data_IF_297193686683
#
_entry.id   IF_297193686683
#
_cell.length_a   1.000
_cell.length_b   1.000
_cell.length_c   1.000
_cell.angle_alpha   90.00
_cell.angle_beta   90.00
_cell.angle_gamma   90.00
#
_symmetry.space_group_name_H-M   'P 1'
#
loop_
_entity.id
_entity.type
_entity.pdbx_description
1 polymer ?
#
# COMPACT_ATOMS: atom_id res chain seq x y z
N UNK A 1 27.36 18.04 -42.41
CA UNK A 1 27.43 19.29 -41.98
C UNK A 1 26.44 20.19 -43.27
N UNK A 2 25.31 20.01 -42.80
CA UNK A 2 23.41 20.56 -43.17
C UNK A 2 23.34 21.00 -42.62
N UNK A 3 23.10 22.99 -42.93
CA UNK A 3 22.59 23.90 -42.17
C UNK A 3 21.60 24.39 -42.36
N UNK A 4 20.30 23.66 -41.36
CA UNK A 4 18.91 23.81 -41.82
C UNK A 4 18.74 24.93 -40.76
N UNK A 5 17.94 26.17 -41.42
CA UNK A 5 17.29 27.59 -41.07
C UNK A 5 16.15 26.96 -40.31
N UNK A 6 15.98 27.94 -38.95
CA UNK A 6 14.67 28.05 -38.56
C UNK A 6 13.47 28.91 -38.57
N UNK A 7 12.42 28.53 -38.99
CA UNK A 7 11.12 28.92 -39.71
C UNK A 7 10.60 29.92 -38.36
N UNK A 8 10.21 31.11 -38.97
CA UNK A 8 9.70 31.90 -38.28
C UNK A 8 7.72 31.53 -37.63
N UNK A 9 7.44 31.84 -36.23
CA UNK A 9 5.71 31.90 -36.11
C UNK A 9 4.89 32.83 -36.55
N UNK A 10 3.88 32.44 -36.92
CA UNK A 10 2.86 33.61 -37.40
C UNK A 10 2.34 34.02 -36.24
N UNK A 11 2.28 35.67 -36.43
CA UNK A 11 1.42 36.30 -35.35
C UNK A 11 -0.36 36.21 -35.31
N UNK A 12 -0.73 36.41 -34.14
CA UNK A 12 -2.52 35.96 -33.78
C UNK A 12 -3.01 37.10 -34.83
N UNK A 13 -3.99 36.66 -35.15
CA UNK A 13 -5.39 37.41 -36.06
C UNK A 13 -6.60 37.91 -34.68
N UNK A 14 -6.66 38.98 -34.75
CA UNK A 14 -7.54 39.43 -33.30
C UNK A 14 -8.80 40.07 -34.39
N UNK A 15 -10.13 38.84 -34.31
CA UNK A 15 -11.41 39.49 -34.52
C UNK A 15 -12.04 39.52 -33.51
N UNK A 16 -12.51 41.15 -33.28
CA UNK A 16 -14.04 41.66 -32.47
C UNK A 16 -15.12 40.93 -33.01
N UNK A 17 -15.99 40.58 -32.44
CA UNK A 17 -17.71 41.55 -32.09
C UNK A 17 -18.38 40.68 -33.25
N UNK A 18 -20.00 39.77 -31.91
CA UNK A 18 -20.98 39.95 -32.36
C UNK A 18 -21.64 39.52 -31.67
N UNK A 19 -22.62 40.66 -31.34
CA UNK A 19 -23.15 40.53 -29.82
C UNK A 19 -24.86 40.05 -30.67
N UNK A 20 -25.56 39.32 -30.05
CA UNK A 20 -27.01 39.03 -30.51
C UNK A 20 -27.58 38.88 -29.12
N UNK A 21 -28.67 39.68 -29.17
CA UNK A 21 -29.57 39.79 -28.08
C UNK A 21 -30.63 38.36 -28.35
N UNK A 22 -31.22 38.29 -26.72
CA UNK A 22 -32.09 37.05 -26.42
C UNK A 22 -33.30 37.26 -27.14
N UNK A 23 -34.13 35.76 -27.26
CA UNK A 23 -35.04 35.96 -27.39
C UNK A 23 -36.37 35.81 -26.35
N UNK A 24 -36.91 36.51 -26.01
CA UNK A 24 -38.33 36.13 -25.06
C UNK A 24 -39.30 35.55 -25.73
N UNK A 25 -39.92 34.60 -24.66
CA UNK A 25 -40.64 33.35 -25.51
C UNK A 25 -41.46 32.27 -24.08
N UNK A 26 -42.54 32.77 -23.54
CA UNK A 26 -43.53 31.93 -23.42
C UNK A 26 -43.42 30.69 -21.86
N UNK A 27 -43.59 31.77 -20.72
CA UNK A 27 -44.17 30.33 -19.47
C UNK A 27 -44.99 30.12 -19.86
N UNK A 28 -44.83 28.54 -19.94
CA UNK A 28 -46.14 27.44 -19.71
C UNK A 28 -45.61 27.17 -17.79
N UNK A 29 -46.76 27.14 -16.92
CA UNK A 29 -46.76 26.85 -15.69
C UNK A 29 -46.66 24.73 -15.90
N UNK A 30 -45.97 24.12 -15.31
CA UNK A 30 -46.78 23.05 -14.89
C UNK A 30 -47.44 22.52 -13.86
N UNK A 31 -48.81 22.26 -13.89
CA UNK A 31 -49.55 22.27 -12.50
C UNK A 31 -48.81 21.40 -11.99
N UNK A 32 -48.86 21.53 -10.76
CA UNK A 32 -48.69 20.60 -9.71
C UNK A 32 -49.46 19.73 -9.35
N UNK A 33 -48.69 18.54 -9.34
CA UNK A 33 -49.55 17.15 -8.70
C UNK A 33 -50.00 17.14 -7.43
N UNK A 34 -51.16 16.87 -7.06
CA UNK A 34 -51.94 16.43 -5.69
C UNK A 34 -51.01 15.59 -4.44
N UNK A 35 -50.78 16.15 -3.32
CA UNK A 35 -50.17 15.78 -1.97
C UNK A 35 -50.39 14.13 -1.84
N UNK A 36 -49.52 13.34 -2.35
CA UNK A 36 -49.82 11.70 -2.05
C UNK A 36 -50.32 11.79 -0.31
N UNK A 37 -50.93 11.10 -0.13
CA UNK A 37 -51.37 10.88 1.44
C UNK A 37 -49.90 10.13 2.25
N UNK A 38 -49.82 10.90 3.73
CA UNK A 38 -48.49 10.17 4.37
C UNK A 38 -49.07 9.05 4.68
N UNK A 39 -48.49 8.20 4.57
CA UNK A 39 -47.98 7.16 5.29
C UNK A 39 -47.37 7.53 6.81
N UNK A 40 -47.95 7.38 7.30
CA UNK A 40 -47.40 7.03 9.11
C UNK A 40 -47.11 6.10 8.96
N UNK A 41 -45.52 5.87 9.42
CA UNK A 41 -44.98 4.81 9.86
C UNK A 41 -44.99 4.48 11.07
N UNK A 42 -45.60 2.83 11.53
CA UNK A 42 -45.96 2.57 12.16
C UNK A 42 -45.28 2.47 13.81
N UNK A 43 -46.06 2.77 14.70
CA UNK A 43 -45.39 3.32 15.85
C UNK A 43 -44.23 1.95 16.55
N UNK A 44 -43.04 2.40 17.02
CA UNK A 44 -42.30 1.49 16.85
C UNK A 44 -42.87 0.97 19.04
N UNK A 45 -42.63 -0.25 18.99
CA UNK A 45 -43.02 -0.98 19.87
C UNK A 45 -41.99 -0.82 21.24
N UNK A 46 -42.19 -0.69 22.62
CA UNK A 46 -41.57 -0.51 23.49
C UNK A 46 -40.73 -1.47 24.24
N UNK A 47 -39.18 -1.19 23.71
CA UNK A 47 -38.32 -1.95 24.10
C UNK A 47 -38.33 -2.28 25.55
N UNK A 48 -38.26 -3.62 25.77
CA UNK A 48 -38.50 -3.95 27.24
C UNK A 48 -37.12 -3.90 27.60
N UNK A 49 -37.00 -3.21 28.93
CA UNK A 49 -35.98 -2.92 29.89
C UNK A 49 -35.19 -4.38 30.25
N UNK A 50 -33.98 -4.50 29.61
CA UNK A 50 -33.42 -5.61 29.88
C UNK A 50 -32.42 -4.58 30.77
N UNK A 51 -32.12 -5.00 32.18
CA UNK A 51 -31.46 -4.60 32.95
C UNK A 51 -29.60 -4.90 32.82
N UNK A 52 -28.62 -3.92 33.17
CA UNK A 52 -27.48 -4.81 33.23
C UNK A 52 -27.51 -5.65 34.33
N UNK A 53 -27.51 -7.16 33.75
CA UNK A 53 -26.94 -8.42 34.93
C UNK A 53 -25.30 -7.89 35.49
N UNK A 54 -25.64 -6.97 36.58
CA UNK A 54 -24.08 -6.99 37.11
C UNK A 54 -23.09 -8.66 37.44
N UNK A 55 -22.62 -8.48 36.97
CA UNK A 55 -21.39 -10.17 37.10
C UNK A 55 -20.62 -9.73 38.23
N UNK A 56 -21.17 -10.15 39.62
CA UNK A 56 -20.33 -10.14 40.78
C UNK A 56 -18.81 -10.71 40.35
N UNK A 57 -18.03 -9.38 40.51
CA UNK A 57 -16.67 -9.97 40.79
C UNK A 57 -16.51 -10.44 42.30
N UNK A 58 -16.39 -11.74 42.16
CA UNK A 58 -15.59 -12.13 43.34
C UNK A 58 -13.96 -11.88 43.25
N UNK A 59 -14.35 -11.22 44.86
CA UNK A 59 -12.77 -11.30 45.42
C UNK A 59 -11.95 -12.30 45.51
N UNK A 60 -10.22 -12.18 45.10
CA UNK A 60 -9.96 -13.71 45.60
C UNK A 60 -9.80 -13.06 47.10
N UNK A 61 -9.75 -14.95 47.79
CA UNK A 61 -9.39 -14.65 48.96
C UNK A 61 -8.02 -14.65 48.98
N UNK A 62 -7.36 -13.80 49.78
CA UNK A 62 -6.12 -13.58 50.48
C UNK A 62 -6.16 -15.39 51.07
N UNK A 63 -5.30 -16.56 50.44
CA UNK A 63 -5.30 -17.56 51.54
C UNK A 63 -3.47 -17.18 51.67
N UNK A 64 -3.27 -17.12 53.34
CA UNK A 64 -2.15 -17.50 53.56
C UNK A 64 -1.22 -18.52 54.06
N UNK A 65 -0.62 -18.77 53.03
CA UNK A 65 0.79 -19.89 52.87
C UNK A 65 1.58 -20.64 54.04
N UNK A 66 0.59 -20.49 54.95
CA UNK A 66 1.64 -20.63 56.40
C UNK A 66 0.47 -22.36 56.73
N UNK A 67 1.28 -23.48 56.22
CA UNK A 67 1.39 -24.93 56.42
C UNK A 67 2.10 -25.42 55.85
N UNK A 68 3.59 -26.18 55.90
CA UNK A 68 4.25 -27.23 55.43
C UNK A 68 5.65 -27.25 55.71
N UNK A 69 6.40 -27.64 56.41
CA UNK A 69 7.82 -27.41 56.99
C UNK A 69 8.57 -28.10 55.34
N UNK A 70 9.57 -27.43 54.93
CA UNK A 70 10.29 -27.80 54.20
C UNK A 70 11.15 -28.56 54.72
N UNK A 71 11.22 -29.79 54.18
CA UNK A 71 12.24 -31.04 54.35
C UNK A 71 13.28 -30.43 53.60
N UNK A 72 14.59 -30.46 53.75
CA UNK A 72 15.99 -30.52 52.94
C UNK A 72 16.12 -31.32 52.21
N UNK A 73 16.08 -31.24 50.93
CA UNK A 73 16.74 -31.51 49.73
C UNK A 73 18.17 -32.42 50.16
N UNK A 74 18.00 -33.25 49.59
CA UNK A 74 19.76 -34.01 49.63
C UNK A 74 20.41 -32.71 48.65
N UNK A 75 21.55 -32.68 49.26
CA UNK A 75 22.68 -31.84 48.04
C UNK A 75 23.22 -32.91 47.21
N UNK A 76 23.02 -33.14 46.13
CA UNK A 76 23.18 -33.82 44.77
C UNK A 76 24.71 -33.20 44.01
N UNK A 77 25.70 -33.90 44.52
CA UNK A 77 26.71 -34.12 44.46
C UNK A 77 27.07 -33.88 42.54
N UNK A 78 27.68 -32.49 42.21
CA UNK A 78 27.90 -32.40 40.92
C UNK A 78 28.64 -33.37 39.68
N UNK A 79 27.76 -33.78 38.80
CA UNK A 79 27.92 -34.72 38.13
C UNK A 79 29.78 -34.59 37.23
N UNK A 80 30.49 -35.11 36.95
CA UNK A 80 32.13 -34.68 36.56
C UNK A 80 31.68 -34.35 34.98
N UNK A 81 31.89 -33.06 34.73
CA UNK A 81 31.66 -33.03 33.35
C UNK A 81 32.83 -33.88 32.13
N UNK A 82 31.83 -34.32 31.41
CA UNK A 82 32.66 -35.13 30.35
C UNK A 82 33.68 -35.02 29.20
N UNK A 83 34.82 -35.50 29.11
CA UNK A 83 36.11 -35.13 28.67
C UNK A 83 35.91 -34.44 27.58
N UNK A 84 34.71 -34.75 26.68
CA UNK A 84 34.57 -33.86 25.49
C UNK A 84 34.51 -31.78 25.53
N UNK A 85 34.21 -32.03 26.72
CA UNK A 85 33.67 -30.32 26.89
C UNK A 85 34.85 -29.22 27.60
N UNK A 86 36.36 -29.82 27.06
CA UNK A 86 37.37 -29.38 27.27
C UNK A 86 37.65 -28.84 25.97
N UNK A 87 37.08 -28.99 24.72
CA UNK A 87 37.95 -28.48 23.49
C UNK A 87 37.38 -27.24 23.22
N UNK A 88 38.08 -25.61 23.34
CA UNK A 88 37.07 -24.50 22.51
C UNK A 88 36.74 -24.80 21.54
N UNK A 89 36.15 -24.35 21.11
CA UNK A 89 35.23 -24.36 20.12
C UNK A 89 36.05 -23.27 18.81
N UNK A 90 35.85 -24.34 17.98
CA UNK A 90 37.04 -23.56 16.83
C UNK A 90 36.32 -22.12 16.21
N UNK A 91 37.63 -21.42 16.55
CA UNK A 91 37.14 -19.49 16.21
C UNK A 91 36.57 -20.07 14.85
N UNK A 92 35.62 -19.31 14.25
CA UNK A 92 34.84 -19.28 13.42
C UNK A 92 35.22 -18.49 12.44
N UNK A 93 36.28 -19.02 11.30
CA UNK A 93 36.69 -18.32 10.20
C UNK A 93 35.67 -17.28 9.51
N UNK A 94 35.68 -16.42 9.55
CA UNK A 94 34.75 -15.39 9.36
C UNK A 94 34.98 -15.33 7.62
N UNK A 95 33.31 -16.35 7.05
CA UNK A 95 33.85 -16.77 5.37
C UNK A 95 33.59 -15.59 4.79
N UNK A 96 34.46 -15.15 3.58
CA UNK A 96 34.36 -13.59 3.09
C UNK A 96 33.09 -13.94 2.72
N UNK A 97 32.30 -13.17 2.87
CA UNK A 97 30.53 -12.66 2.57
C UNK A 97 30.45 -12.33 0.71
N UNK A 98 30.97 -13.24 0.23
CA UNK A 98 30.76 -12.74 -1.52
C UNK A 98 29.45 -12.23 -1.83
N UNK A 99 29.45 -11.36 -2.75
CA UNK A 99 28.57 -10.24 -3.25
C UNK A 99 27.32 -11.21 -3.20
N UNK A 100 26.01 -11.29 -2.95
CA UNK A 100 25.09 -12.07 -3.77
C UNK A 100 24.57 -11.14 -4.55
N UNK A 101 24.87 -11.93 -6.04
CA UNK A 101 23.99 -11.37 -7.05
C UNK A 101 22.47 -12.23 -7.07
N UNK A 102 21.58 -11.19 -8.01
CA UNK A 102 20.11 -12.09 -7.88
C UNK A 102 20.46 -13.08 -8.91
N UNK A 103 20.46 -13.87 -8.62
CA UNK A 103 19.89 -15.04 -9.39
C UNK A 103 18.46 -14.70 -9.75
N UNK A 104 18.41 -14.52 -11.65
CA UNK A 104 17.51 -14.65 -12.46
C UNK A 104 16.64 -15.70 -12.38
N UNK A 105 16.10 -16.22 -11.63
CA UNK A 105 14.73 -17.09 -11.92
C UNK A 105 14.41 -17.22 -13.19
N UNK A 106 14.19 -18.20 -14.11
CA UNK A 106 13.89 -18.04 -15.36
C UNK A 106 12.34 -18.00 -15.21
N UNK A 107 12.20 -16.09 -15.18
CA UNK A 107 10.66 -16.02 -15.09
C UNK A 107 9.62 -17.00 -16.04
N UNK A 108 8.46 -16.79 -15.52
CA UNK A 108 7.47 -17.57 -16.58
C UNK A 108 7.14 -16.36 -17.20
N UNK A 109 6.73 -17.18 -18.64
CA UNK A 109 6.01 -16.18 -19.74
C UNK A 109 5.28 -15.40 -19.07
N UNK A 110 4.13 -15.89 -18.42
CA UNK A 110 2.54 -15.57 -18.38
C UNK A 110 3.16 -14.48 -17.30
N UNK A 111 2.90 -13.16 -17.37
CA UNK A 111 2.37 -12.19 -15.97
C UNK A 111 2.26 -12.42 -14.78
N UNK A 112 1.06 -13.61 -15.24
CA UNK A 112 -0.31 -13.93 -13.90
C UNK A 112 0.58 -14.93 -12.91
N UNK A 113 0.83 -16.36 -13.80
CA UNK A 113 1.87 -17.01 -13.34
C UNK A 113 3.31 -16.74 -12.90
N UNK A 114 3.65 -15.50 -13.42
CA UNK A 114 5.03 -15.17 -12.26
C UNK A 114 4.44 -14.35 -11.31
N UNK A 115 3.47 -14.04 -10.87
CA UNK A 115 2.54 -13.04 -9.98
C UNK A 115 2.08 -14.19 -8.69
N UNK A 116 2.09 -15.17 -9.72
CA UNK A 116 1.82 -16.60 -8.67
C UNK A 116 3.09 -16.94 -8.04
N UNK A 117 4.03 -17.11 -8.73
CA UNK A 117 4.94 -17.90 -8.35
C UNK A 117 5.89 -16.99 -7.08
N UNK A 118 5.76 -15.44 -7.55
CA UNK A 118 6.30 -14.75 -6.53
C UNK A 118 6.09 -14.70 -4.99
N UNK A 119 3.88 -14.52 -5.32
CA UNK A 119 3.57 -14.96 -3.80
C UNK A 119 3.40 -16.37 -3.38
N UNK A 120 3.65 -17.23 -3.88
CA UNK A 120 4.14 -18.76 -3.85
C UNK A 120 5.89 -18.79 -3.11
N UNK A 121 6.51 -18.45 -3.68
CA UNK A 121 8.15 -18.03 -2.84
C UNK A 121 8.07 -17.15 -1.47
N UNK A 122 7.36 -16.53 -1.61
CA UNK A 122 7.34 -15.49 -0.72
C UNK A 122 6.60 -16.28 0.23
N UNK A 123 5.55 -16.59 -0.16
CA UNK A 123 4.86 -17.83 1.44
C UNK A 123 5.65 -18.52 2.13
N UNK A 124 6.50 -19.35 1.02
CA UNK A 124 7.38 -19.71 1.76
C UNK A 124 8.54 -19.78 2.73
N UNK A 125 8.88 -18.17 1.59
CA UNK A 125 10.36 -18.16 2.57
C UNK A 125 9.33 -17.33 4.19
N UNK A 126 8.48 -16.98 4.22
CA UNK A 126 7.73 -16.30 5.32
C UNK A 126 7.08 -17.01 6.72
N UNK A 127 6.85 -18.16 6.05
CA UNK A 127 6.76 -19.77 6.96
C UNK A 127 7.82 -20.28 7.44
N UNK A 128 8.38 -20.42 6.54
CA UNK A 128 10.08 -21.02 7.11
C UNK A 128 11.08 -20.13 7.77
N UNK A 129 10.68 -19.19 8.07
CA UNK A 129 11.36 -18.04 8.68
C UNK A 129 10.86 -18.08 9.82
N UNK A 130 9.53 -18.25 10.37
CA UNK A 130 9.01 -18.16 11.20
C UNK A 130 8.61 -16.35 11.66
N UNK A 131 8.06 -16.05 10.52
CA UNK A 131 7.24 -14.35 10.98
C UNK A 131 6.18 -14.47 11.41
N UNK A 132 5.86 -15.46 12.06
CA UNK A 132 4.75 -15.15 12.86
C UNK A 132 2.88 -14.57 12.12
N UNK A 133 2.34 -14.45 12.68
CA UNK A 133 0.46 -14.34 12.53
C UNK A 133 0.39 -12.97 11.78
N UNK A 134 1.16 -12.23 11.89
CA UNK A 134 0.90 -11.13 11.26
C UNK A 134 1.61 -10.83 9.51
N UNK A 135 0.55 -11.16 9.05
CA UNK A 135 0.42 -11.34 7.02
C UNK A 135 0.21 -10.15 7.37
N UNK A 136 0.42 -8.55 7.52
CA UNK A 136 0.72 -7.24 6.50
C UNK A 136 2.02 -7.13 6.67
N UNK A 137 2.81 -7.66 7.47
CA UNK A 137 4.40 -7.76 7.50
C UNK A 137 4.98 -8.04 5.94
N UNK A 138 4.74 -9.31 5.33
CA UNK A 138 5.51 -10.06 4.26
C UNK A 138 4.49 -9.18 3.07
N UNK A 139 3.49 -8.98 3.11
CA UNK A 139 2.37 -8.19 2.27
C UNK A 139 3.01 -6.85 2.30
N UNK A 140 3.09 -5.92 3.20
CA UNK A 140 3.60 -4.72 3.15
C UNK A 140 5.70 -4.64 2.83
N UNK A 141 6.11 -5.71 2.98
CA UNK A 141 7.33 -5.59 2.13
C UNK A 141 7.41 -6.07 1.00
N UNK A 142 6.56 -6.64 0.18
CA UNK A 142 6.32 -7.04 -1.24
C UNK A 142 6.01 -5.73 -1.79
N UNK A 143 4.56 -5.26 -1.36
CA UNK A 143 4.19 -3.66 -1.58
C UNK A 143 5.08 -2.77 -1.41
N UNK A 144 5.90 -2.16 -0.82
CA UNK A 144 7.04 -1.92 -0.48
C UNK A 144 7.83 -1.98 -1.61
N UNK A 145 8.12 -3.07 -1.88
CA UNK A 145 9.17 -3.14 -3.04
C UNK A 145 8.53 -3.40 -4.40
N UNK A 146 7.25 -3.44 -4.77
CA UNK A 146 6.75 -2.60 -5.85
C UNK A 146 6.59 -1.84 -5.99
N UNK A 147 6.85 -0.91 -5.59
CA UNK A 147 7.20 0.99 -5.67
C UNK A 147 8.49 0.61 -6.62
N UNK A 148 9.30 0.22 -6.35
CA UNK A 148 10.80 1.04 -6.68
C UNK A 148 10.58 0.59 -8.49
N UNK A 149 11.49 1.57 -9.13
CA UNK A 149 11.55 0.99 -10.79
C UNK A 149 12.43 0.64 -10.74
N UNK A 150 12.97 -0.72 -11.53
CA UNK A 150 13.70 -1.62 -11.79
C UNK A 150 15.15 -0.84 -12.86
N UNK A 151 16.29 -0.04 -12.18
CA UNK A 151 16.93 0.06 -12.35
C UNK A 151 18.97 -1.04 -12.19
N UNK A 152 19.25 -0.73 -13.58
CA UNK A 152 20.54 -1.81 -12.71
C UNK A 152 21.13 -1.64 -11.73
N UNK A 153 21.15 -2.81 -11.40
CA UNK A 153 21.93 -3.35 -9.80
C UNK A 153 21.24 -2.78 -8.76
N UNK A 154 19.84 -2.40 -8.83
CA UNK A 154 18.78 -2.18 -7.46
C UNK A 154 18.36 -3.23 -6.78
N UNK A 155 18.29 -4.51 -7.74
CA UNK A 155 18.05 -5.16 -7.14
C UNK A 155 19.39 -5.95 -6.29
N UNK A 156 21.07 -6.16 -7.03
CA UNK A 156 21.75 -6.74 -5.99
C UNK A 156 21.95 -5.79 -4.60
N UNK A 157 21.78 -4.46 -4.54
CA UNK A 157 22.15 -3.46 -3.79
C UNK A 157 21.31 -4.34 -2.82
N UNK A 158 19.88 -3.64 -2.61
CA UNK A 158 18.43 -4.77 -1.99
C UNK A 158 18.83 -6.14 -1.44
N UNK A 159 19.31 -6.46 -2.44
CA UNK A 159 19.87 -8.04 -1.68
C UNK A 159 20.90 -8.07 -0.67
N UNK A 160 21.66 -7.49 -0.77
CA UNK A 160 23.32 -6.92 -0.55
C UNK A 160 22.78 -6.58 1.22
N UNK A 161 22.07 -5.43 1.56
CA UNK A 161 21.50 -5.44 2.92
C UNK A 161 20.83 -5.99 4.37
N UNK A 162 21.76 -5.44 5.33
CA UNK A 162 21.69 -6.27 6.22
C UNK A 162 19.93 -6.13 7.19
N UNK A 163 19.35 -7.44 7.80
CA UNK A 163 17.96 -7.35 8.21
C UNK A 163 17.49 -6.11 8.73
N UNK A 164 18.46 -5.42 9.84
CA UNK A 164 18.12 -4.51 10.06
C UNK A 164 18.21 -3.00 9.45
N UNK A 165 18.53 -2.92 7.82
CA UNK A 165 18.57 -2.22 7.01
C UNK A 165 17.09 -1.71 6.66
N UNK A 166 16.60 -3.27 6.30
CA UNK A 166 15.31 -3.09 5.79
C UNK A 166 14.14 -2.12 5.97
N UNK A 167 13.81 -2.08 7.15
CA UNK A 167 12.75 -1.21 7.76
C UNK A 167 13.28 0.51 7.07
N UNK A 168 14.39 0.60 6.91
CA UNK A 168 14.41 2.24 7.01
C UNK A 168 14.30 2.49 5.33
N UNK A 169 14.94 1.63 4.22
CA UNK A 169 14.72 1.22 2.85
C UNK A 169 13.14 1.35 2.77
N UNK A 170 11.98 0.53 3.65
CA UNK A 170 10.45 0.60 3.26
C UNK A 170 10.09 1.73 3.49
N UNK A 171 10.71 2.28 4.84
CA UNK A 171 9.87 4.06 4.91
C UNK A 171 11.00 5.33 3.93
N UNK A 172 11.55 5.06 3.67
CA UNK A 172 11.87 5.73 2.41
C UNK A 172 11.33 5.47 0.89
N UNK A 173 11.33 4.40 0.60
CA UNK A 173 9.90 4.08 -0.43
C UNK A 173 8.67 4.50 0.07
N UNK A 174 8.46 4.46 1.12
CA UNK A 174 6.20 4.73 1.16
C UNK A 174 6.85 5.89 1.58
N UNK A 175 7.89 7.10 2.00
CA UNK A 175 7.67 8.15 2.41
C UNK A 175 7.70 9.37 1.01
N UNK A 176 8.98 8.37 -0.11
CA UNK A 176 8.73 8.98 -1.19
C UNK A 176 7.58 9.31 -2.13
N UNK A 177 6.88 8.11 -1.89
CA UNK A 177 5.33 7.76 -2.62
C UNK A 177 3.96 8.77 -1.82
N UNK A 178 4.69 8.60 -0.53
CA UNK A 178 3.30 9.94 0.32
C UNK A 178 3.73 11.30 -0.23
N UNK A 179 5.17 12.32 -0.66
CA UNK A 179 4.72 12.61 -0.98
C UNK A 179 4.08 13.25 -2.27
N UNK A 180 3.72 12.29 -3.19
CA UNK A 180 3.25 12.04 -4.39
C UNK A 180 1.72 11.58 -4.01
N UNK A 181 1.14 10.72 -3.36
CA UNK A 181 0.29 10.53 -3.04
C UNK A 181 -0.18 10.14 -1.84
N UNK A 182 -0.23 11.07 -0.26
CA UNK A 182 -0.61 10.93 0.60
C UNK A 182 -1.63 9.93 0.90
N UNK A 183 -2.89 10.32 -0.55
CA UNK A 183 -4.18 9.61 -0.14
C UNK A 183 -4.42 8.31 0.29
N UNK A 184 -3.16 8.01 -1.08
CA UNK A 184 -3.09 6.51 -1.11
C UNK A 184 -2.22 6.21 0.21
N UNK A 185 -1.18 6.55 0.52
CA UNK A 185 -0.12 6.03 1.35
C UNK A 185 -0.52 5.68 2.50
N UNK A 186 -1.64 6.86 2.80
CA UNK A 186 -2.03 6.87 4.23
C UNK A 186 -3.32 5.52 4.05
N UNK A 187 -3.74 5.17 2.94
CA UNK A 187 -4.93 4.32 3.19
C UNK A 187 -3.96 2.96 3.26
N UNK A 188 -3.02 2.93 2.79
CA UNK A 188 -1.65 1.54 2.59
C UNK A 188 -1.39 1.45 4.28
N UNK A 189 -1.96 2.24 5.32
CA UNK A 189 -0.96 2.11 6.31
C UNK A 189 -1.13 1.04 7.01
N UNK A 190 -1.54 0.53 6.97
CA UNK A 190 -1.90 -1.68 7.65
C UNK A 190 -0.74 -1.83 7.11
N UNK A 191 0.06 -1.38 5.83
CA UNK A 191 0.85 -2.56 4.98
C UNK A 191 2.23 -2.05 5.72
N UNK A 192 2.42 -0.82 6.12
CA UNK A 192 3.53 -0.52 6.24
C UNK A 192 4.27 0.32 7.60
N UNK A 193 2.91 0.50 8.67
CA UNK A 193 3.00 0.81 9.85
C UNK A 193 3.97 0.27 10.87
N UNK A 194 4.44 -1.30 10.73
CA UNK A 194 5.16 -2.11 11.12
C UNK A 194 6.41 -1.92 11.50
N UNK A 195 6.91 -1.17 10.08
CA UNK A 195 8.47 -0.63 9.66
C UNK A 195 8.94 0.74 10.15
N UNK A 196 7.52 1.40 11.15
CA UNK A 196 8.04 2.05 12.11
C UNK A 196 8.28 1.93 13.69
N UNK A 197 8.35 0.50 13.65
CA UNK A 197 8.15 -0.27 14.96
C UNK A 197 9.62 0.64 15.57
N UNK A 198 10.22 1.65 16.98
CA UNK A 198 11.28 1.76 16.86
C UNK A 198 12.59 0.30 17.49
N UNK A 199 11.57 -0.48 17.56
CA UNK A 199 12.13 -1.94 18.30
C UNK A 199 11.36 -3.28 17.35
N UNK A 200 12.02 -3.49 16.62
CA UNK A 200 11.45 -4.42 15.63
C UNK A 200 12.04 -5.57 16.24
N UNK A 201 11.14 -6.92 16.28
CA UNK A 201 11.37 -8.37 16.70
C UNK A 201 12.88 -8.73 15.44
N UNK A 202 13.94 -9.58 16.06
CA UNK A 202 14.78 -10.20 15.30
C UNK A 202 14.85 -10.67 14.63
N UNK A 203 13.54 -11.78 15.16
CA UNK A 203 12.93 -12.67 14.18
C UNK A 203 12.28 -12.37 13.00
N UNK A 204 11.41 -11.70 13.30
CA UNK A 204 10.54 -10.36 12.34
C UNK A 204 11.37 -9.96 11.02
N UNK A 205 12.54 -8.98 11.63
CA UNK A 205 13.50 -8.48 10.45
C UNK A 205 14.10 -9.75 9.52
N UNK A 206 14.41 -10.97 10.59
CA UNK A 206 15.02 -11.68 9.26
C UNK A 206 13.97 -12.73 8.45
N UNK A 207 12.89 -12.80 9.16
CA UNK A 207 11.36 -13.18 8.12
C UNK A 207 10.96 -12.35 6.68
N UNK A 208 11.56 -11.09 7.24
CA UNK A 208 11.32 -9.79 5.96
C UNK A 208 12.62 -9.85 5.29
N UNK A 209 13.48 -9.93 5.77
CA UNK A 209 14.87 -10.05 4.96
C UNK A 209 14.63 -11.28 3.81
N UNK A 210 14.51 -12.74 4.50
CA UNK A 210 13.80 -13.48 3.69
C UNK A 210 12.59 -13.40 2.67
N UNK A 211 11.76 -13.05 3.30
CA UNK A 211 10.64 -12.14 1.93
C UNK A 211 11.80 -11.22 0.74
N UNK A 212 11.87 -10.54 1.33
CA UNK A 212 13.12 -9.37 0.23
C UNK A 212 13.37 -10.18 -0.99
N UNK A 213 14.29 -11.17 0.06
CA UNK A 213 15.27 -11.85 -1.07
C UNK A 213 14.00 -12.97 -1.96
N UNK A 214 12.97 -13.47 -1.75
CA UNK A 214 12.44 -15.07 -2.50
C UNK A 214 11.65 -13.76 -3.04
N UNK A 215 11.24 -12.24 -2.95
CA UNK A 215 10.41 -11.63 -4.05
C UNK A 215 10.98 -11.11 -5.19
N UNK A 216 12.95 -10.67 -4.79
CA UNK A 216 13.39 -9.93 -5.52
C UNK A 216 14.43 -11.06 -6.24
N UNK A 217 14.60 -12.64 -6.08
CA UNK A 217 15.26 -13.75 -6.74
C UNK A 217 14.22 -14.09 -7.42
N UNK A 218 13.01 -14.22 -7.29
CA UNK A 218 11.54 -14.45 -8.23
C UNK A 218 11.33 -13.48 -9.03
N UNK A 219 11.77 -12.19 -9.35
CA UNK A 219 11.56 -11.29 -10.16
C UNK A 219 10.64 -10.19 -10.18
N UNK A 220 10.25 -10.00 -8.93
CA UNK A 220 9.39 -9.03 -8.55
C UNK A 220 9.97 -7.39 -9.41
N UNK A 221 11.06 -7.44 -9.31
CA UNK A 221 11.36 -5.71 -10.19
C UNK A 221 10.91 -6.30 -11.51
N UNK A 222 11.24 -7.04 -11.79
CA UNK A 222 11.02 -7.48 -13.51
C UNK A 222 9.45 -7.02 -13.72
N UNK A 223 8.81 -7.18 -12.86
CA UNK A 223 7.03 -7.45 -13.13
C UNK A 223 6.65 -6.22 -12.77
N UNK A 224 6.85 -5.35 -11.62
CA UNK A 224 6.10 -4.18 -11.12
C UNK A 224 7.19 -2.86 -11.41
N UNK A 225 8.74 -3.29 -11.76
CA UNK A 225 9.56 -2.15 -11.90
C UNK A 225 9.65 -1.13 -13.21
N UNK A 226 8.98 -1.44 -14.43
CA UNK A 226 9.19 -1.09 -15.91
C UNK A 226 8.76 0.02 -15.41
N UNK A 227 9.37 1.13 -16.37
CA UNK A 227 9.05 2.32 -17.06
C UNK A 227 7.51 2.08 -17.70
N UNK A 228 7.29 2.13 -18.34
CA UNK A 228 6.16 1.60 -19.27
C UNK A 228 4.81 1.28 -18.03
N UNK A 229 4.07 2.16 -18.00
CA UNK A 229 2.66 1.66 -17.04
C UNK A 229 2.08 0.13 -17.85
N UNK A 230 1.85 0.32 -18.85
CA UNK A 230 1.76 -0.69 -19.75
C UNK A 230 1.82 -2.20 -18.88
N UNK A 231 3.15 -2.19 -18.85
CA UNK A 231 4.31 -3.46 -18.85
C UNK A 231 4.07 -4.13 -17.38
N UNK A 232 4.17 -2.66 -16.35
CA UNK A 232 4.31 -2.92 -15.18
C UNK A 232 2.36 -3.25 -14.24
N UNK A 233 1.50 -3.37 -15.42
CA UNK A 233 0.09 -3.38 -15.05
C UNK A 233 0.16 -4.56 -15.52
N UNK A 234 0.57 -5.86 -16.34
CA UNK A 234 0.35 -6.72 -16.90
C UNK A 234 -0.43 -7.67 -15.38
N UNK A 235 0.27 -7.99 -13.98
CA UNK A 235 -0.10 -8.28 -13.68
C UNK A 235 -0.59 -8.29 -12.03
N UNK A 236 -1.52 -8.70 -10.79
CA UNK A 236 -1.49 -8.08 -10.04
C UNK A 236 -0.82 -8.83 -9.02
N UNK A 237 0.52 -8.39 -8.31
CA UNK A 237 1.10 -9.22 -7.34
C UNK A 237 0.62 -9.27 -5.83
N UNK A 238 0.08 -8.39 -5.96
CA UNK A 238 -0.20 -8.12 -4.34
C UNK A 238 -1.62 -9.44 -3.97
N UNK A 239 -2.51 -9.74 -4.75
CA UNK A 239 -3.84 -10.52 -4.70
C UNK A 239 -3.82 -12.07 -4.36
N UNK A 240 -2.56 -12.70 -5.34
CA UNK A 240 -2.51 -14.05 -4.79
C UNK A 240 -1.45 -14.14 -3.50
N UNK A 241 -0.92 -13.03 -3.13
CA UNK A 241 -0.10 -12.90 -1.88
C UNK A 241 -1.12 -12.71 -0.64
N UNK A 242 -2.20 -12.05 -0.46
CA UNK A 242 -2.80 -11.49 0.12
C UNK A 242 -3.72 -12.59 0.76
N UNK A 243 -4.15 -13.42 -0.76
CA UNK A 243 -4.98 -14.92 -0.79
C UNK A 243 -4.17 -15.79 -0.09
N UNK A 244 -3.24 -16.25 -0.28
CA UNK A 244 -2.34 -17.25 0.13
C UNK A 244 -1.93 -16.68 1.66
N UNK A 245 -1.59 -15.61 2.32
CA UNK A 245 -1.36 -15.58 3.68
C UNK A 245 -2.81 -15.81 4.84
N UNK A 246 -3.37 -15.59 4.17
CA UNK A 246 -5.15 -15.47 4.97
C UNK A 246 -5.75 -17.23 5.14
N UNK A 247 -5.76 -17.45 6.44
CA UNK A 247 -5.98 -18.75 6.63
C UNK A 247 -6.84 -19.52 6.18
N UNK A 248 -6.88 -20.77 5.88
CA UNK A 248 -8.30 -21.77 5.19
C UNK A 248 -9.17 -21.46 6.01
N UNK A 249 -9.38 -21.40 7.26
CA UNK A 249 -10.66 -21.01 7.27
C UNK A 249 -11.09 -19.41 7.15
N UNK A 250 -10.68 -18.75 6.95
CA UNK A 250 -11.10 -16.87 7.36
C UNK A 250 -11.53 -17.15 5.48
N UNK A 251 -10.81 -17.70 4.69
CA UNK A 251 -11.10 -17.80 3.35
C UNK A 251 -12.32 -18.56 2.98
N UNK A 252 -12.80 -19.75 4.45
CA UNK A 252 -14.39 -20.45 3.78
C UNK A 252 -15.25 -19.54 4.39
N UNK A 253 -14.86 -18.45 5.64
CA UNK A 253 -15.73 -17.63 5.97
C UNK A 253 -16.09 -16.29 5.55
N UNK A 254 -15.21 -15.65 5.06
CA UNK A 254 -15.09 -14.05 4.19
C UNK A 254 -16.23 -14.09 3.10
N UNK A 255 -15.84 -15.65 1.95
CA UNK A 255 -16.49 -15.46 0.80
C UNK A 255 -15.74 -14.80 -0.55
N UNK A 256 -14.81 -13.81 0.37
CA UNK A 256 -14.01 -13.29 -0.92
C UNK A 256 -12.90 -14.13 -1.48
N UNK A 257 -13.43 -14.45 -2.70
CA UNK A 257 -12.54 -14.73 -3.40
C UNK A 257 -11.62 -13.68 -4.93
N UNK A 258 -10.60 -14.05 -5.03
CA UNK A 258 -9.94 -13.03 -5.42
C UNK A 258 -10.62 -13.25 -7.54
N UNK A 259 -11.17 -12.60 -8.14
CA UNK A 259 -11.46 -12.53 -9.16
C UNK A 259 -10.34 -13.08 -10.13
N UNK A 260 -10.10 -13.80 -10.79
CA UNK A 260 -9.08 -14.39 -11.77
C UNK A 260 -8.95 -13.49 -12.77
N UNK A 261 -7.74 -12.70 -13.21
CA UNK A 261 -7.65 -11.85 -13.93
C UNK A 261 -8.50 -11.95 -15.78
N UNK A 262 -8.24 -13.25 -16.16
CA UNK A 262 -9.11 -13.87 -17.28
C UNK A 262 -10.47 -13.38 -17.33
N UNK A 263 -10.90 -13.05 -16.17
CA UNK A 263 -12.48 -12.85 -15.94
C UNK A 263 -12.34 -11.24 -15.65
N UNK A 264 -11.72 -10.93 -14.92
CA UNK A 264 -11.70 -8.93 -15.41
C UNK A 264 -11.43 -8.34 -16.15
N UNK A 265 -10.80 -9.38 -17.02
CA UNK A 265 -10.16 -8.69 -18.55
C UNK A 265 -11.28 -9.13 -19.63
N UNK A 266 -11.79 -10.05 -19.54
CA UNK A 266 -13.22 -10.90 -20.16
C UNK A 266 -14.01 -8.94 -20.07
N UNK A 267 -14.09 -9.03 -18.40
CA UNK A 267 -15.57 -7.69 -18.29
C UNK A 267 -14.98 -6.46 -19.05
N UNK A 268 -13.62 -6.41 -18.46
CA UNK A 268 -13.46 -4.75 -19.22
C UNK A 268 -13.11 -4.69 -20.87
N UNK A 269 -13.09 -5.85 -21.40
CA UNK A 269 -13.53 -5.42 -23.10
C UNK A 269 -15.15 -5.96 -23.12
N UNK A 270 -15.70 -6.26 -22.49
CA UNK A 270 -16.87 -6.32 -22.85
C UNK A 270 -17.87 -4.35 -22.22
N UNK A 271 -17.22 -3.99 -21.09
CA UNK A 271 -17.61 -2.93 -20.43
C UNK A 271 -16.96 -1.09 -21.23
N UNK A 272 -15.53 -1.77 -21.43
CA UNK A 272 -14.80 -0.18 -21.95
C UNK A 272 -14.83 -0.41 -23.82
N UNK A 273 -15.41 -0.01 -24.55
CA UNK A 273 -15.25 0.49 -25.61
C UNK A 273 -15.20 1.66 -26.12
N UNK A 274 -14.24 2.14 -27.08
CA UNK A 274 -13.22 3.02 -27.56
C UNK A 274 -14.20 4.71 -27.51
N UNK A 275 -15.60 4.11 -28.55
CA UNK A 275 -16.82 4.90 -28.53
C UNK A 275 -17.65 5.45 -27.25
N UNK A 276 -17.40 4.77 -26.42
CA UNK A 276 -18.09 5.11 -24.87
C UNK A 276 -17.87 5.11 -24.05
N UNK A 277 -15.84 5.46 -23.99
CA UNK A 277 -14.93 5.62 -23.30
C UNK A 277 -14.64 6.99 -23.26
N UNK A 278 -14.99 7.65 -22.88
CA UNK A 278 -14.70 9.40 -22.48
C UNK A 278 -13.72 9.63 -21.53
N UNK A 279 -12.99 10.90 -22.09
CA UNK A 279 -12.11 11.47 -20.20
C UNK A 279 -13.12 11.85 -20.22
N UNK A 280 -13.14 11.93 -18.53
CA UNK A 280 -13.88 12.50 -17.30
C UNK A 280 -15.12 11.47 -16.90
N UNK A 281 -14.99 10.19 -17.38
CA UNK A 281 -15.89 9.44 -17.10
C UNK A 281 -15.21 8.84 -15.65
N UNK A 282 -16.44 8.03 -15.03
CA UNK A 282 -15.22 7.42 -13.50
C UNK A 282 -16.17 6.04 -13.85
N UNK A 283 -14.69 5.25 -13.08
CA UNK A 283 -14.97 3.91 -12.79
C UNK A 283 -15.12 3.68 -11.03
N UNK A 284 -16.23 2.93 -10.81
CA UNK A 284 -16.39 2.53 -9.24
C UNK A 284 -16.59 0.99 -9.27
N UNK A 285 -15.95 1.07 -8.17
CA UNK A 285 -15.64 -0.87 -7.42
C UNK A 285 -15.88 -0.60 -5.89
N UNK A 286 -17.53 -1.02 -5.40
CA UNK A 286 -17.90 -1.31 -4.28
C UNK A 286 -17.09 -2.18 -3.61
N UNK A 287 -16.59 -3.52 -3.99
CA UNK A 287 -15.84 -4.51 -3.48
C UNK A 287 -14.27 -4.67 -4.18
N UNK A 288 -13.83 -3.76 -3.92
CA UNK A 288 -12.27 -3.63 -4.98
C UNK A 288 -11.24 -4.16 -5.06
N UNK A 289 -11.43 -5.05 -3.74
CA UNK A 289 -10.09 -5.90 -3.31
C UNK A 289 -9.06 -5.42 -3.04
N UNK A 290 -7.69 -6.35 -4.13
CA UNK A 290 -6.62 -5.73 -4.52
C UNK A 290 -6.90 -4.90 -5.59
N UNK A 291 -7.72 -4.39 -6.28
CA UNK A 291 -7.83 -3.27 -7.57
C UNK A 291 -7.92 -4.06 -8.96
N UNK A 292 -8.03 -5.96 -8.67
CA UNK A 292 -7.77 -6.48 -10.10
C UNK A 292 -8.78 -5.87 -11.06
N UNK A 293 -9.81 -5.48 -11.07
CA UNK A 293 -10.73 -4.86 -12.15
C UNK A 293 -9.96 -3.57 -12.85
N UNK A 294 -9.71 -2.59 -11.48
CA UNK A 294 -9.12 -1.46 -12.22
C UNK A 294 -7.78 -2.18 -13.06
N UNK A 295 -7.31 -2.90 -13.00
CA UNK A 295 -5.75 -3.25 -13.54
C UNK A 295 -6.19 -3.61 -14.84
N UNK A 296 -7.25 -3.97 -14.92
CA UNK A 296 -8.10 -4.84 -16.72
C UNK A 296 -8.83 -3.39 -17.34
N UNK A 297 -9.61 -2.60 -16.35
CA UNK A 297 -9.86 -1.29 -17.31
C UNK A 297 -8.82 -0.58 -17.54
N UNK A 298 -7.88 -0.60 -16.66
CA UNK A 298 -6.96 0.39 -16.91
C UNK A 298 -5.90 0.09 -17.89
N UNK A 299 -5.57 -1.35 -18.65
CA UNK A 299 -5.01 -1.83 -19.70
C UNK A 299 -6.30 -1.84 -21.11
N UNK A 300 -7.11 -2.08 -20.90
CA UNK A 300 -8.05 -2.05 -21.77
C UNK A 300 -8.02 -0.55 -22.59
N UNK A 301 -8.46 0.69 -21.48
CA UNK A 301 -8.39 1.48 -21.90
C UNK A 301 -6.62 1.92 -23.06
N UNK A 302 -5.72 1.62 -21.98
CA UNK A 302 -4.64 1.92 -22.87
C UNK A 302 -4.28 1.10 -24.31
N UNK A 303 -4.84 -0.03 -24.48
CA UNK A 303 -4.58 -0.79 -25.35
C UNK A 303 -5.74 0.03 -26.39
N UNK A 304 -6.60 0.55 -26.28
CA UNK A 304 -7.70 1.87 -27.11
C UNK A 304 -6.94 3.03 -27.38
N UNK A 305 -5.89 3.16 -26.53
CA UNK A 305 -5.12 4.65 -27.07
C UNK A 305 -5.06 5.75 -26.08
N UNK A 306 -6.21 5.31 -24.72
CA UNK A 306 -6.56 6.41 -23.89
C UNK A 306 -5.61 6.16 -22.93
N UNK A 307 -5.53 7.34 -22.46
CA UNK A 307 -4.84 7.48 -20.95
C UNK A 307 -5.59 7.33 -19.41
N UNK A 308 -5.47 6.13 -18.42
CA UNK A 308 -6.08 6.42 -17.24
C UNK A 308 -6.09 7.83 -16.43
N UNK A 309 -5.20 8.45 -16.60
CA UNK A 309 -5.08 9.59 -15.98
C UNK A 309 -6.40 10.56 -16.46
N UNK A 310 -6.98 10.39 -17.53
CA UNK A 310 -8.15 10.91 -18.38
C UNK A 310 -8.96 10.70 -17.42
N UNK A 311 -9.34 9.77 -16.64
CA UNK A 311 -10.71 9.30 -16.02
C UNK A 311 -10.39 9.13 -14.29
N UNK A 312 -11.62 9.03 -13.55
CA UNK A 312 -12.00 8.89 -12.39
C UNK A 312 -12.04 7.68 -11.68
N UNK A 313 -11.33 7.34 -10.73
CA UNK A 313 -11.39 6.21 -10.08
C UNK A 313 -12.04 5.97 -8.90
N UNK A 314 -12.87 5.16 -8.08
CA UNK A 314 -13.20 5.05 -6.98
C UNK A 314 -13.39 3.46 -6.60
N UNK A 315 -12.22 2.85 -6.19
CA UNK A 315 -12.74 1.82 -5.48
C UNK A 315 -12.82 1.82 -3.63
N UNK A 316 -13.73 1.01 -3.45
CA UNK A 316 -13.94 0.80 -1.76
C UNK A 316 -13.96 -0.54 -1.37
N UNK A 317 -13.12 -1.08 -0.28
CA UNK A 317 -13.33 -2.03 0.68
C UNK A 317 -13.58 -2.50 1.75
N UNK A 318 -14.31 -3.26 2.34
CA UNK A 318 -14.30 -3.46 3.95
C UNK A 318 -13.51 -3.85 4.20
N UNK A 319 -12.04 -4.48 4.14
CA UNK A 319 -11.05 -4.54 4.67
C UNK A 319 -10.04 -3.99 4.09
N UNK A 320 -9.53 -3.80 5.54
CA UNK A 320 -8.21 -2.63 5.38
C UNK A 320 -7.07 -3.22 4.56
N UNK A 321 -6.57 -4.28 4.80
CA UNK A 321 -5.88 -4.86 3.99
C UNK A 321 -5.70 -5.31 2.69
N UNK A 322 -7.02 -5.42 1.92
CA UNK A 322 -7.33 -5.20 0.38
C UNK A 322 -7.22 -3.73 -0.19
N UNK A 323 -8.02 -3.14 0.77
CA UNK A 323 -8.49 -1.26 0.04
C UNK A 323 -6.86 -0.88 0.50
N UNK A 324 -6.09 -1.44 1.25
CA UNK A 324 -4.24 -1.05 1.44
C UNK A 324 -3.54 -1.09 -0.14
N UNK A 325 -3.55 -2.68 -0.14
CA UNK A 325 -3.07 -3.60 -1.87
C UNK A 325 -3.95 -2.48 -2.85
N UNK A 326 -4.93 -2.21 -2.89
CA UNK A 326 -5.56 -1.94 -3.84
C UNK A 326 -4.70 -0.03 -4.21
N UNK A 327 -4.42 0.84 -2.75
CA UNK A 327 -3.97 2.05 -3.34
C UNK A 327 -2.86 1.99 -3.42
N UNK A 328 -2.30 0.68 -3.43
CA UNK A 328 -0.39 0.50 -3.81
C UNK A 328 -0.10 0.40 -5.20
N UNK A 329 -1.26 -0.70 -5.73
CA UNK A 329 -1.55 -1.38 -6.64
C UNK A 329 -2.25 -0.25 -7.78
N UNK A 330 -3.14 0.85 -6.90
CA UNK A 330 -3.12 2.25 -8.18
C UNK A 330 -1.82 2.70 -8.13
N UNK A 331 -0.76 2.95 -7.66
CA UNK A 331 0.23 3.47 -7.93
C UNK A 331 0.83 2.76 -8.89
N UNK A 332 1.23 1.76 -8.64
CA UNK A 332 2.21 0.43 -9.48
C UNK A 332 1.55 0.78 -10.73
N UNK A 333 0.10 0.55 -11.15
CA UNK A 333 -0.64 0.82 -12.34
C UNK A 333 -1.07 2.40 -12.72
N UNK A 334 -0.04 3.38 -12.15
CA UNK A 334 -0.66 4.82 -12.64
C UNK A 334 -1.57 5.05 -13.00
N UNK A 335 -2.71 4.95 -12.19
CA UNK A 335 -4.40 5.37 -12.41
C UNK A 335 -4.11 6.61 -12.51
N UNK A 336 -3.39 7.56 -12.49
CA UNK A 336 -3.31 8.98 -12.29
C UNK A 336 -3.92 9.52 -10.76
N UNK A 337 -3.95 11.05 -10.96
CA UNK A 337 -4.03 11.39 -9.81
C UNK A 337 -5.61 11.39 -8.74
N UNK A 338 -6.38 10.49 -10.12
CA UNK A 338 -7.80 11.15 -9.72
C UNK A 338 -8.40 10.02 -9.38
N UNK A 339 -7.95 8.88 -8.96
CA UNK A 339 -7.46 7.70 -8.25
C UNK A 339 -7.97 7.93 -6.49
N UNK A 340 -9.30 6.97 -5.79
CA UNK A 340 -9.80 7.25 -4.69
C UNK A 340 -9.78 5.75 -4.45
N UNK A 341 -9.20 5.38 -3.20
CA UNK A 341 -9.78 3.85 -2.44
C UNK A 341 -10.18 4.58 -1.16
N UNK A 342 -11.37 4.18 -0.35
CA UNK A 342 -12.02 3.76 0.35
C UNK A 342 -11.88 2.85 1.45
N UNK A 343 -12.35 3.04 2.59
CA UNK A 343 -12.29 1.58 3.67
C UNK A 343 -13.33 1.76 3.84
N UNK A 344 -14.63 1.22 3.69
CA UNK A 344 -15.99 1.22 4.20
C UNK A 344 -16.86 0.21 3.64
N UNK A 345 -17.86 0.09 5.00
CA UNK A 345 -19.16 -1.16 3.96
C UNK A 345 -19.64 -0.23 3.24
N UNK A 346 -19.55 -0.90 2.30
CA UNK A 346 -20.65 -0.11 0.88
C UNK A 346 -22.02 -0.73 0.73
N UNK A 347 -22.42 -1.07 2.05
CA UNK A 347 -24.22 -1.56 2.38
C UNK A 347 -24.24 -0.89 3.44
N UNK A 348 -23.47 0.06 3.85
CA UNK A 348 -23.95 1.30 4.84
C UNK A 348 -24.74 1.98 3.87
N UNK A 349 -25.72 3.15 5.41
CA UNK A 349 -26.74 4.34 4.20
C UNK A 349 -25.88 5.44 4.00
N UNK A 350 -24.36 5.39 4.41
CA UNK A 350 -23.11 6.56 4.96
C UNK A 350 -22.82 6.50 3.39
N UNK A 351 -22.46 8.18 2.75
CA UNK A 351 -21.71 8.32 1.68
C UNK A 351 -20.38 7.83 1.89
N UNK A 352 -19.99 7.05 1.84
CA UNK A 352 -18.31 6.30 1.60
C UNK A 352 -17.73 6.87 0.45
N UNK A 353 -18.10 7.58 -0.37
CA UNK A 353 -17.66 8.25 -1.66
C UNK A 353 -16.79 9.72 -0.98
N UNK A 354 -18.37 10.33 -0.42
CA UNK A 354 -17.23 12.13 0.26
C UNK A 354 -17.07 11.62 1.29
N UNK A 355 -16.45 10.88 2.41
CA UNK A 355 -15.93 10.83 3.39
C UNK A 355 -14.34 10.49 2.38
N UNK A 356 -14.17 9.54 1.75
CA UNK A 356 -13.10 8.81 1.15
C UNK A 356 -12.49 10.30 0.46
N UNK A 357 -13.18 10.92 -0.14
CA UNK A 357 -13.00 12.30 -0.71
C UNK A 357 -12.36 13.24 0.34
N UNK A 358 -13.01 13.84 1.20
CA UNK A 358 -12.91 14.56 2.52
C UNK A 358 -11.15 14.43 2.95
N UNK A 359 -11.38 12.87 3.39
CA UNK A 359 -9.94 11.95 4.01
C UNK A 359 -8.24 12.44 2.87
N UNK A 360 -9.05 12.43 1.90
CA UNK A 360 -7.44 12.48 0.53
C UNK A 360 -7.65 14.29 0.54
N UNK A 361 -8.56 14.74 0.70
CA UNK A 361 -8.36 16.27 0.65
C UNK A 361 -7.53 16.66 1.98
N UNK A 362 -7.77 16.07 3.05
CA UNK A 362 -7.01 15.90 4.64
C UNK A 362 -5.63 15.94 4.58
N UNK A 363 -5.58 14.64 3.53
CA UNK A 363 -3.63 13.99 3.64
C UNK A 363 -3.33 14.66 2.18
N UNK A 364 -3.63 15.44 1.47
CA UNK A 364 -3.16 16.40 1.13
C UNK A 364 -2.77 17.55 1.24
N UNK A 365 -3.43 18.46 2.48
CA UNK A 365 -3.48 19.56 3.13
C UNK A 365 -2.31 19.10 4.27
N UNK A 366 -2.28 17.71 4.94
CA UNK A 366 -1.11 17.34 5.82
C UNK A 366 -0.11 17.21 5.09
N UNK A 367 0.56 16.94 4.03
CA UNK A 367 1.47 16.99 3.15
C UNK A 367 1.94 18.38 2.89
N UNK A 368 1.08 19.17 2.31
CA UNK A 368 1.83 20.19 2.09
C UNK A 368 2.16 21.13 3.43
N UNK A 369 1.63 21.38 4.60
CA UNK A 369 1.75 21.89 5.75
C UNK A 369 3.10 21.15 6.23
N UNK A 370 3.86 20.03 6.20
CA UNK A 370 4.46 19.22 6.60
C UNK A 370 6.00 19.93 5.31
N UNK A 371 5.54 19.80 4.10
CA UNK A 371 6.71 20.06 3.11
C UNK A 371 7.36 21.09 3.68
N UNK A 372 5.68 22.29 3.38
CA UNK A 372 6.13 23.89 3.79
C UNK A 372 7.32 23.81 4.94
N UNK A 373 6.97 23.44 6.08
CA UNK A 373 7.73 23.47 7.50
C UNK A 373 9.34 22.87 6.84
N UNK A 374 9.38 21.45 6.00
CA UNK A 374 10.65 21.39 5.75
C UNK A 374 11.54 23.02 4.91
N UNK A 375 10.80 23.06 3.83
CA UNK A 375 11.42 24.11 3.49
C UNK A 375 12.11 25.21 3.87
N UNK A 376 10.76 25.48 4.90
CA UNK A 376 11.58 26.66 5.67
C UNK A 376 12.68 26.16 6.68
N UNK A 377 13.03 24.86 6.91
CA UNK A 377 14.31 24.73 7.79
C UNK A 377 15.24 24.09 6.94
N UNK A 378 14.98 23.86 5.64
CA UNK A 378 16.17 23.63 4.81
C UNK A 378 16.42 25.53 4.14
N UNK A 379 15.65 26.91 4.71
CA UNK A 379 15.92 28.25 3.62
C UNK A 379 16.61 28.31 5.01
N UNK A 380 16.38 28.07 6.38
CA UNK A 380 17.16 28.38 7.74
C UNK A 380 18.83 28.38 7.64
N UNK A 381 18.65 26.67 7.39
CA UNK A 381 20.14 25.99 7.24
C UNK A 381 20.89 26.86 6.35
N UNK A 382 20.55 27.10 5.27
CA UNK A 382 21.49 27.52 3.95
C UNK A 382 21.61 28.64 4.23
N UNK A 383 20.88 29.78 5.05
CA UNK A 383 20.70 31.07 5.39
C UNK A 383 22.00 31.13 6.62
N UNK A 384 21.97 30.23 7.95
CA UNK A 384 22.89 30.21 8.34
C UNK A 384 24.73 29.71 7.84
N UNK A 385 24.26 28.24 6.78
CA UNK A 385 25.59 28.32 6.13
C UNK A 385 26.92 29.39 5.68
N UNK A 386 25.79 30.02 5.09
CA UNK A 386 26.47 31.54 4.23
C UNK A 386 26.42 32.87 5.28
N UNK A 387 26.11 32.79 6.58
CA UNK A 387 26.41 33.81 7.52
C UNK A 387 28.40 32.90 7.83
N UNK A 388 27.86 32.28 8.10
CA UNK A 388 29.02 31.02 9.05
C UNK A 388 30.16 31.32 7.40
N UNK A 389 29.70 31.07 6.77
CA UNK A 389 30.95 32.02 5.60
C UNK A 389 31.38 33.00 5.18
N UNK A 390 30.83 34.19 5.51
CA UNK A 390 30.72 35.42 5.28
C UNK A 390 31.35 35.99 6.99
N UNK A 391 31.28 35.07 7.86
CA UNK A 391 31.34 35.47 9.38
C UNK A 391 32.86 34.36 9.53
N UNK A 392 33.58 34.26 8.96
CA UNK A 392 34.71 33.17 9.54
C UNK A 392 35.11 33.65 11.30
N UNK A 393 34.93 32.59 11.82
CA UNK A 393 35.17 32.81 13.11
C UNK A 393 37.02 33.38 13.20
N UNK A 394 37.10 34.34 14.22
CA UNK A 394 38.70 34.92 14.24
C UNK A 394 39.49 33.02 15.20
N UNK A 395 38.77 33.00 15.72
CA UNK A 395 39.07 31.27 16.04
C UNK A 395 39.84 30.38 15.13
N UNK A 396 39.58 30.20 13.59
CA UNK A 396 40.33 29.79 12.54
C UNK A 396 41.34 30.85 11.63
N UNK A 397 41.90 31.77 12.30
CA UNK A 397 43.20 32.38 12.26
C UNK A 397 44.40 32.55 13.07
N UNK A 398 44.56 31.58 13.61
CA UNK A 398 45.74 31.67 14.68
C UNK A 398 46.50 30.27 14.07
#
# INVERSE_FOLDING_TARGET
>A
MACVKPATPPLPTTSRSAASSPPSGTSSRPTDPAPNPIHTPPRPRPAHRGGPMRARRKEPAVMSDDFLPRAAAPATAARPAPSWAKKPPPKPKARPTGKITARRYAAPRDPHEHARKIAENVLDAWYQSFGGSSIDVPLGTVAGLSLLRNVPGLADWVLNLQPEQLPQLLKEIYLGHWIKRPDLINRAIRLHDWAWNPDPDKQQLRAVHAVTRAAINTGLMDLTGHDDPWQRSEADVLSPLLTGLRHKSDKKWRGEYHTPSCVTDLLANMTVDKDLAKPGMSFREPAVGSGTMFRSVAQRLRDLGLNPHDFHWYGNDIDSLSAGCAAVNAIIWDLGPRCLIGCADSLAPEDDYAKTRAEAKEAFEQRDRYMDTARTIIAHRSALALLDELMPSKENAA
#
